data_IF_590452534067
#
_entry.id   IF_590452534067
#
_cell.length_a   1.000
_cell.length_b   1.000
_cell.length_c   1.000
_cell.angle_alpha   90.00
_cell.angle_beta   90.00
_cell.angle_gamma   90.00
#
_symmetry.space_group_name_H-M   'P 1'
#
loop_
_entity.id
_entity.type
_entity.pdbx_description
1 polymer ?
#
# COMPACT_ATOMS: atom_id res chain seq x y z
N UNK A 1 12.37 16.77 24.11
CA UNK A 1 12.02 16.89 23.17
C UNK A 1 11.25 15.44 22.41
N UNK A 2 9.83 15.32 22.65
CA UNK A 2 8.55 14.30 22.20
C UNK A 2 8.50 14.81 20.95
N UNK A 3 9.05 14.25 19.80
CA UNK A 3 8.39 14.57 18.63
C UNK A 3 7.27 13.81 18.25
N UNK A 4 6.40 14.96 18.20
CA UNK A 4 5.02 15.38 18.23
C UNK A 4 5.09 13.98 16.97
N UNK A 5 3.82 12.81 17.56
CA UNK A 5 3.14 11.71 17.10
C UNK A 5 2.63 13.01 15.62
N UNK A 6 3.86 11.99 14.46
CA UNK A 6 3.14 12.56 13.02
C UNK A 6 2.04 10.96 13.17
N UNK A 7 0.22 11.66 13.43
CA UNK A 7 -0.58 10.83 13.15
C UNK A 7 -0.23 10.74 11.23
N UNK A 8 -0.12 9.48 10.74
CA UNK A 8 0.22 8.97 9.71
C UNK A 8 -1.45 8.84 9.58
N UNK A 9 -1.64 9.70 8.45
CA UNK A 9 -3.17 9.75 7.83
C UNK A 9 -3.38 8.17 7.20
N UNK A 10 -4.12 7.59 7.69
CA UNK A 10 -3.92 5.95 6.68
C UNK A 10 -4.60 5.96 5.64
N UNK A 11 -4.76 6.21 4.85
CA UNK A 11 -5.81 6.46 3.78
C UNK A 11 -6.54 5.10 3.05
N UNK A 12 -6.64 3.80 3.39
CA UNK A 12 -6.81 2.49 3.27
C UNK A 12 -7.89 2.24 1.84
N UNK A 13 -7.14 2.69 0.98
CA UNK A 13 -7.76 2.12 -0.67
C UNK A 13 -7.85 0.78 -0.94
N UNK A 14 -8.72 0.48 -1.20
CA UNK A 14 -9.28 -0.99 -1.43
C UNK A 14 -9.60 -1.05 -2.76
N UNK A 15 -8.98 -1.62 -3.72
CA UNK A 15 -9.54 -1.59 -5.16
C UNK A 15 -10.09 -2.84 -5.25
N UNK A 16 -11.45 -2.77 -6.12
CA UNK A 16 -12.37 -3.72 -5.95
C UNK A 16 -12.26 -4.93 -6.59
N UNK A 17 -11.20 -5.15 -6.52
CA UNK A 17 -10.92 -7.09 -6.98
C UNK A 17 -10.10 -7.98 -6.49
N UNK A 18 -9.85 -7.60 -5.24
CA UNK A 18 -8.84 -8.37 -4.37
C UNK A 18 -9.53 -9.14 -4.04
N UNK A 19 -9.31 -10.72 -4.07
CA UNK A 19 -10.24 -12.06 -3.86
C UNK A 19 -10.17 -11.91 -2.44
N UNK A 20 -11.60 -12.12 -1.52
CA UNK A 20 -12.00 -12.44 -0.67
C UNK A 20 -10.94 -12.02 0.81
N UNK A 21 -10.00 -12.64 0.69
CA UNK A 21 -9.10 -13.32 1.52
C UNK A 21 -8.21 -12.27 1.74
N UNK A 22 -7.57 -10.95 1.03
CA UNK A 22 -6.47 -10.23 0.87
C UNK A 22 -7.47 -8.73 1.12
N UNK A 23 -6.35 -7.96 2.25
CA UNK A 23 -7.35 -6.57 1.76
C UNK A 23 -5.95 -6.29 1.71
N UNK A 24 -5.70 -5.35 0.25
CA UNK A 24 -4.59 -4.94 -0.14
C UNK A 24 -4.64 -3.21 0.63
N UNK A 25 -4.03 -2.79 1.31
CA UNK A 25 -3.93 -1.26 1.83
C UNK A 25 -2.38 -0.69 1.16
N UNK A 26 -2.75 1.22 0.49
CA UNK A 26 -2.06 1.75 0.36
C UNK A 26 -1.68 2.63 1.64
N UNK A 27 -0.06 2.63 2.34
CA UNK A 27 -0.58 4.49 3.11
C UNK A 27 0.80 5.09 2.39
N UNK A 28 0.31 6.18 2.44
CA UNK A 28 0.93 7.75 1.87
C UNK A 28 2.36 7.73 3.04
N UNK A 29 3.33 8.04 2.42
CA UNK A 29 4.41 8.45 2.66
C UNK A 29 4.83 9.45 3.33
N UNK A 30 5.47 9.61 4.64
CA UNK A 30 5.49 10.89 5.81
C UNK A 30 6.10 12.36 4.97
N UNK A 31 6.36 11.92 4.07
CA UNK A 31 7.23 13.14 3.62
C UNK A 31 5.94 13.49 2.12
N UNK A 32 5.16 12.71 1.75
CA UNK A 32 4.20 13.47 0.75
C UNK A 32 2.68 13.77 1.67
N UNK A 33 2.20 13.03 2.94
CA UNK A 33 1.64 14.13 3.41
C UNK A 33 1.97 15.44 3.67
N UNK A 34 3.08 16.04 4.08
CA UNK A 34 3.66 17.21 3.95
C UNK A 34 2.77 18.08 3.11
N UNK A 35 2.41 17.49 1.53
CA UNK A 35 2.07 18.54 0.64
C UNK A 35 0.39 18.37 1.23
N UNK A 36 0.39 20.26 1.41
CA UNK A 36 -1.34 20.32 1.71
C UNK A 36 -2.16 19.98 0.44
N UNK A 37 -1.90 19.81 -0.94
CA UNK A 37 -2.36 18.70 -2.08
C UNK A 37 -2.40 17.60 -2.83
N UNK A 38 -2.02 16.81 -1.65
CA UNK A 38 -1.49 15.24 -1.97
C UNK A 38 -3.00 14.31 -2.18
N UNK A 39 -3.11 14.34 -3.39
CA UNK A 39 -4.29 13.35 -3.93
C UNK A 39 -4.20 11.94 -3.63
N UNK A 40 -4.56 10.68 -2.69
CA UNK A 40 -3.98 9.48 -2.80
C UNK A 40 -4.27 8.47 -3.86
N UNK A 41 -5.89 8.99 -4.64
CA UNK A 41 -6.65 8.05 -5.63
C UNK A 41 -5.90 8.55 -7.15
N UNK A 42 -5.25 9.95 -7.06
CA UNK A 42 -4.57 10.70 -8.05
C UNK A 42 -3.28 10.07 -8.05
N UNK A 43 -2.49 9.82 -7.27
CA UNK A 43 -1.02 8.96 -7.51
C UNK A 43 -1.17 7.50 -7.47
N UNK A 44 -2.48 6.59 -6.70
CA UNK A 44 -2.57 5.45 -7.48
C UNK A 44 -2.63 5.23 -8.45
N UNK A 45 -3.48 6.04 -9.78
CA UNK A 45 -3.95 6.24 -10.74
C UNK A 45 -2.75 6.58 -11.74
N UNK A 46 -1.34 7.64 -11.04
CA UNK A 46 -0.85 7.97 -12.02
C UNK A 46 0.19 6.79 -12.02
N UNK A 47 0.47 6.54 -10.85
CA UNK A 47 1.62 4.89 -10.77
C UNK A 47 1.33 4.21 -12.15
N UNK A 48 -0.06 3.56 -11.67
CA UNK A 48 -0.27 2.27 -12.41
C UNK A 48 -0.61 2.79 -14.25
N UNK A 49 -0.57 4.05 -14.47
CA UNK A 49 -0.45 5.00 -15.81
C UNK A 49 0.78 4.98 -16.21
N UNK A 50 2.24 5.08 -15.49
CA UNK A 50 3.22 5.30 -16.20
C UNK A 50 3.71 3.58 -16.06
N UNK A 51 3.57 2.82 -14.76
CA UNK A 51 4.20 1.82 -14.99
C UNK A 51 3.44 0.93 -16.73
N UNK A 52 1.89 0.95 -16.74
CA UNK A 52 1.87 0.75 -17.78
C UNK A 52 2.45 1.67 -19.50
N UNK A 53 3.05 2.74 -19.44
CA UNK A 53 4.20 3.43 -20.00
C UNK A 53 5.02 2.35 -20.43
N UNK A 54 5.75 1.98 -19.47
CA UNK A 54 7.00 1.23 -19.46
C UNK A 54 7.19 0.08 -20.55
N UNK A 55 8.38 -0.53 -21.11
CA UNK A 55 8.31 -1.69 -21.91
C UNK A 55 7.64 -2.85 -21.13
N UNK A 56 8.04 -3.02 -19.87
CA UNK A 56 7.40 -4.32 -18.90
C UNK A 56 6.00 -3.95 -18.44
N UNK A 57 5.47 -3.18 -18.48
CA UNK A 57 4.12 -2.74 -17.57
C UNK A 57 3.40 -2.80 -19.30
N UNK A 58 3.83 -2.60 -20.51
CA UNK A 58 3.25 -3.17 -21.87
C UNK A 58 2.86 -3.99 -21.96
N UNK A 59 4.50 -5.21 -22.11
CA UNK A 59 4.39 -6.30 -22.00
C UNK A 59 3.25 -7.53 -21.28
N UNK A 60 2.92 -7.00 -19.93
CA UNK A 60 1.88 -7.06 -18.92
C UNK A 60 0.60 -7.08 -19.46
N UNK A 61 0.29 -5.55 -19.57
CA UNK A 61 -0.41 -5.21 -20.65
C UNK A 61 -1.32 -6.36 -21.43
N UNK A 62 -0.39 -6.50 -22.56
CA UNK A 62 -0.56 -7.53 -23.74
C UNK A 62 -0.66 -9.14 -23.42
N UNK A 63 0.18 -9.39 -22.05
CA UNK A 63 -0.03 -10.71 -21.61
C UNK A 63 -1.40 -10.69 -20.81
N UNK A 64 -1.94 -10.20 -20.70
CA UNK A 64 -3.49 -9.58 -19.85
C UNK A 64 -4.64 -9.77 -21.11
N UNK A 65 -4.01 -9.72 -22.24
CA UNK A 65 -4.91 -9.51 -23.31
C UNK A 65 -5.72 -7.73 -23.25
N UNK A 66 -4.87 -6.96 -22.93
CA UNK A 66 -5.06 -5.31 -23.22
C UNK A 66 -6.22 -4.65 -21.87
N UNK A 67 -6.53 -6.11 -20.68
CA UNK A 67 -7.47 -5.86 -20.14
C UNK A 67 -6.97 -5.85 -18.90
N UNK A 68 -6.41 -4.89 -18.49
CA UNK A 68 -5.04 -4.34 -17.27
C UNK A 68 -6.21 -4.16 -15.67
N UNK A 69 -6.69 -5.08 -14.82
CA UNK A 69 -7.80 -4.35 -14.01
C UNK A 69 -7.03 -3.85 -12.72
N UNK A 70 -7.78 -3.86 -11.56
CA UNK A 70 -6.77 -3.03 -10.25
C UNK A 70 -6.27 -4.36 -9.84
N UNK A 71 -6.95 -5.49 -9.56
CA UNK A 71 -6.41 -6.71 -9.58
C UNK A 71 -4.93 -7.08 -10.04
N UNK A 72 -5.04 -6.62 -11.57
CA UNK A 72 -3.52 -6.73 -11.83
C UNK A 72 -2.27 -5.54 -11.09
N UNK A 73 -3.06 -4.51 -11.15
CA UNK A 73 -2.39 -3.38 -10.46
C UNK A 73 -2.00 -3.67 -9.28
N UNK A 74 -2.33 -4.21 -8.37
CA UNK A 74 -1.99 -4.70 -6.88
C UNK A 74 -0.84 -6.15 -7.28
N UNK A 75 -0.85 -6.65 -8.20
CA UNK A 75 -0.06 -8.31 -8.30
C UNK A 75 1.15 -7.76 -8.88
N UNK A 76 0.95 -6.95 -10.22
CA UNK A 76 1.80 -6.81 -11.34
C UNK A 76 2.85 -5.61 -11.21
N UNK A 77 2.44 -4.38 -10.66
CA UNK A 77 3.07 -3.10 -10.62
C UNK A 77 4.11 -3.42 -9.41
N UNK A 78 5.33 -3.12 -9.46
CA UNK A 78 6.39 -3.34 -8.63
C UNK A 78 5.94 -2.08 -7.48
N UNK A 79 6.95 -2.20 -6.75
CA UNK A 79 6.56 -1.91 -4.79
C UNK A 79 7.62 -0.45 -5.33
N UNK A 80 8.65 -0.58 -6.26
CA UNK A 80 9.55 0.64 -6.49
C UNK A 80 8.44 1.91 -7.23
N UNK A 81 8.08 1.38 -7.99
CA UNK A 81 6.92 2.19 -8.69
C UNK A 81 5.97 2.90 -8.01
N UNK A 82 5.13 2.37 -7.23
CA UNK A 82 4.29 3.07 -5.75
C UNK A 82 5.20 3.58 -5.29
N UNK A 83 6.19 3.78 -4.29
CA UNK A 83 7.04 5.03 -4.17
C UNK A 83 7.60 5.50 -4.69
N UNK A 84 7.93 5.29 -5.84
CA UNK A 84 7.91 7.43 -7.14
C UNK A 84 6.58 7.60 -6.46
N UNK A 85 5.41 7.40 -6.51
CA UNK A 85 4.42 8.10 -6.17
C UNK A 85 3.81 8.51 -4.43
N UNK A 86 4.93 8.30 -3.72
CA UNK A 86 4.39 8.46 -2.44
C UNK A 86 3.35 7.40 -1.79
N UNK A 87 3.42 6.29 -2.58
CA UNK A 87 2.49 5.09 -1.95
C UNK A 87 3.74 3.91 -1.33
N UNK A 88 2.88 3.33 -0.48
CA UNK A 88 3.38 1.80 0.29
C UNK A 88 2.34 0.84 0.27
N UNK A 89 2.18 -0.09 -1.02
CA UNK A 89 1.92 -1.21 -1.18
C UNK A 89 2.18 -2.00 -0.03
N UNK A 90 0.87 -2.34 0.81
CA UNK A 90 0.99 -3.56 1.81
C UNK A 90 0.11 -4.83 1.73
N UNK A 91 0.02 -5.64 1.62
CA UNK A 91 -0.75 -7.01 1.71
C UNK A 91 -1.03 -7.47 2.84
N UNK A 92 -2.54 -7.50 3.24
CA UNK A 92 -2.45 -8.56 4.57
C UNK A 92 -2.97 -9.61 4.26
N UNK A 93 -2.70 -10.71 4.72
CA UNK A 93 -3.30 -12.19 4.78
C UNK A 93 -4.30 -11.87 5.69
N UNK A 94 -5.66 -11.92 5.64
CA UNK A 94 -6.83 -11.97 7.01
C UNK A 94 -6.52 -13.17 7.68
N UNK A 95 -5.54 -14.28 7.91
CA UNK A 95 -5.17 -15.22 8.25
C UNK A 95 -4.59 -15.41 10.02
N UNK A 96 -4.36 -14.52 10.24
CA UNK A 96 -3.46 -14.53 11.58
C UNK A 96 -4.64 -13.80 12.48
N UNK A 97 -5.30 -15.06 13.24
CA UNK A 97 -5.53 -14.08 14.39
C UNK A 97 -4.78 -13.78 15.63
N UNK A 98 -4.10 -12.68 15.96
CA UNK A 98 -3.56 -12.05 17.22
C UNK A 98 -4.23 -12.38 18.28
N UNK A 99 -4.03 -13.50 19.15
CA UNK A 99 -4.31 -13.20 19.98
C UNK A 99 -3.51 -12.84 21.12
N UNK A 100 -3.84 -11.79 21.82
CA UNK A 100 -2.31 -10.79 22.60
C UNK A 100 -3.35 -11.02 24.06
N UNK A 101 -1.81 -11.71 24.62
CA UNK A 101 -2.10 -11.88 26.27
C UNK A 101 -2.42 -10.50 27.13
N UNK A 102 -3.42 -9.85 27.08
CA UNK A 102 -3.63 -9.19 28.32
C UNK A 102 -2.97 -9.33 29.63
N UNK A 103 -2.47 -10.31 29.96
CA UNK A 103 -2.37 -10.30 31.44
C UNK A 103 -0.77 -10.49 30.92
N UNK A 104 0.15 -10.13 30.28
CA UNK A 104 1.51 -10.18 30.31
C UNK A 104 2.43 -9.67 30.99
N UNK A 105 3.05 -9.68 31.59
CA UNK A 105 3.87 -8.47 32.12
C UNK A 105 5.35 -8.30 31.04
N UNK A 106 4.84 -6.64 30.84
CA UNK A 106 5.56 -5.91 29.41
C UNK A 106 6.90 -5.23 29.95
N UNK A 107 7.00 -5.60 31.14
CA UNK A 107 8.13 -4.68 32.01
C UNK A 107 9.29 -5.90 32.84
N UNK A 108 10.40 -6.22 33.43
CA UNK A 108 10.68 -6.54 33.88
C UNK A 108 11.76 -6.19 34.48
N UNK A 109 12.22 -5.59 35.56
CA UNK A 109 13.66 -5.30 35.99
C UNK A 109 14.31 -5.91 36.12
N UNK A 110 15.50 -6.38 35.46
CA UNK A 110 16.66 -7.43 36.00
C UNK A 110 17.56 -6.77 36.97
N UNK A 111 17.33 -7.36 38.31
CA UNK A 111 17.75 -6.84 39.57
C UNK A 111 19.08 -7.79 40.03
#
# INVERSE_FOLDING_TARGET
MIAKDKEFNLVSIIPGEVPTVQITTFTILPEYEIKKDFSPETALREAVSAYLMSEEGKTIAQENGDDFNWGDAVLKVPDSVWRNYGLIHMTYKQNDNITVNHDENLFSYNS
#
